data_IF_997541339216
#
_entry.id   IF_997541339216
#
_cell.length_a   1.000
_cell.length_b   1.000
_cell.length_c   1.000
_cell.angle_alpha   90.00
_cell.angle_beta   90.00
_cell.angle_gamma   90.00
#
_symmetry.space_group_name_H-M   'P 1'
#
loop_
_entity.id
_entity.type
_entity.pdbx_description
1 polymer ?
#
# COMPACT_ATOMS: atom_id res chain seq x y z
N UNK A 1 23.20 5.95 -15.98
CA UNK A 1 21.64 6.24 -14.92
C UNK A 1 20.74 4.80 -14.97
N UNK A 2 20.92 4.45 -13.52
CA UNK A 2 20.37 3.64 -13.02
C UNK A 2 18.82 3.53 -13.63
N UNK A 3 18.01 2.26 -13.89
CA UNK A 3 16.48 1.79 -14.54
C UNK A 3 15.73 2.00 -13.12
N UNK A 4 16.01 3.16 -12.28
CA UNK A 4 14.57 3.34 -11.64
C UNK A 4 13.59 3.44 -12.23
N UNK A 5 12.26 3.09 -11.62
CA UNK A 5 10.95 3.31 -12.01
C UNK A 5 10.88 4.57 -11.37
N UNK A 6 9.50 5.54 -12.46
CA UNK A 6 9.35 6.62 -11.37
C UNK A 6 7.63 6.38 -10.66
N UNK A 7 8.24 7.30 -9.82
CA UNK A 7 6.15 6.96 -9.10
C UNK A 7 5.65 7.26 -9.40
N UNK A 8 4.42 7.32 -9.23
CA UNK A 8 2.59 7.86 -10.06
C UNK A 8 2.60 9.42 -8.95
N UNK A 9 2.50 8.69 -7.67
CA UNK A 9 2.18 10.36 -7.21
C UNK A 9 3.16 11.23 -6.99
N UNK A 10 2.84 12.55 -7.79
CA UNK A 10 3.15 13.26 -7.76
C UNK A 10 3.65 14.56 -6.80
N UNK A 11 2.97 14.43 -5.50
CA UNK A 11 2.98 15.14 -4.00
C UNK A 11 3.30 14.08 -3.21
N UNK A 12 4.10 13.14 -3.47
CA UNK A 12 5.28 12.51 -2.20
C UNK A 12 5.65 13.72 -1.20
N UNK A 13 5.92 14.61 -1.53
CA UNK A 13 6.24 15.65 -0.16
C UNK A 13 5.07 15.95 0.50
N UNK A 14 3.88 16.74 0.41
CA UNK A 14 2.92 16.71 0.83
C UNK A 14 2.53 15.66 2.13
N UNK A 15 2.45 14.34 1.25
CA UNK A 15 1.99 13.17 1.77
C UNK A 15 2.32 12.76 2.52
N UNK A 16 4.24 13.05 3.01
CA UNK A 16 4.85 12.92 3.64
C UNK A 16 4.83 13.59 5.16
N UNK A 17 4.54 15.03 4.84
CA UNK A 17 3.73 15.64 5.92
C UNK A 17 2.57 15.63 6.72
N UNK A 18 1.77 14.50 5.69
CA UNK A 18 0.63 13.81 6.16
C UNK A 18 0.70 12.78 7.06
N UNK A 19 1.56 11.68 6.38
CA UNK A 19 1.65 10.26 7.01
C UNK A 19 3.14 10.40 7.34
N UNK A 20 3.61 10.67 8.39
CA UNK A 20 5.25 10.88 9.09
C UNK A 20 5.65 9.69 9.22
N UNK A 21 6.95 9.73 8.90
CA UNK A 21 7.72 8.09 9.06
C UNK A 21 8.59 8.70 10.60
N UNK A 22 8.56 7.39 11.30
CA UNK A 22 9.46 7.16 12.32
C UNK A 22 10.59 6.76 11.57
N UNK A 23 11.81 7.25 12.20
CA UNK A 23 12.87 7.04 11.66
C UNK A 23 13.66 6.44 13.20
N UNK A 24 13.31 4.68 12.94
CA UNK A 24 13.26 3.84 13.43
C UNK A 24 13.73 2.20 13.07
N UNK A 25 14.47 1.33 13.44
CA UNK A 25 14.89 -0.20 13.03
C UNK A 25 14.63 -1.08 14.66
N UNK A 26 14.34 -2.17 13.71
CA UNK A 26 14.40 -3.12 14.42
C UNK A 26 15.14 -3.76 14.25
N UNK A 27 15.77 -5.23 15.50
CA UNK A 27 16.29 -6.26 15.66
C UNK A 27 15.45 -7.25 16.23
N UNK A 28 15.15 -8.60 15.59
CA UNK A 28 14.65 -9.86 16.34
C UNK A 28 15.47 -9.91 17.53
N UNK A 29 15.05 -10.75 18.27
CA UNK A 29 15.93 -11.44 19.78
C UNK A 29 17.32 -12.44 19.42
N UNK A 30 17.11 -12.60 18.15
CA UNK A 30 17.96 -13.14 17.62
C UNK A 30 19.37 -12.47 17.14
N UNK A 31 19.26 -11.05 17.21
CA UNK A 31 20.34 -9.97 16.33
C UNK A 31 19.58 -9.81 15.03
N UNK A 32 18.83 -10.92 13.98
CA UNK A 32 18.59 -10.39 12.97
C UNK A 32 17.92 -9.24 12.78
N UNK A 33 18.22 -8.42 11.42
CA UNK A 33 17.70 -6.98 11.61
C UNK A 33 16.36 -7.34 10.98
N UNK A 34 15.07 -6.53 11.04
CA UNK A 34 13.90 -6.62 10.03
C UNK A 34 13.62 -5.50 9.26
N UNK A 35 13.32 -5.21 8.22
CA UNK A 35 12.33 -4.28 7.43
C UNK A 35 11.25 -3.81 8.03
N UNK A 36 11.42 -2.74 8.25
CA UNK A 36 9.98 -1.91 8.80
C UNK A 36 10.29 -0.42 8.31
N UNK A 37 8.52 -0.07 8.41
CA UNK A 37 8.23 0.98 7.80
C UNK A 37 6.95 1.80 8.74
N UNK A 38 7.39 2.50 9.67
CA UNK A 38 6.59 2.40 10.95
C UNK A 38 5.69 4.14 10.43
N UNK A 39 4.75 4.37 10.24
CA UNK A 39 4.30 5.86 10.15
C UNK A 39 2.99 6.20 11.10
N UNK A 40 2.90 7.28 11.15
CA UNK A 40 1.28 8.45 12.11
C UNK A 40 1.10 9.39 11.61
N UNK A 41 -0.23 9.40 11.60
CA UNK A 41 -1.08 11.07 11.36
C UNK A 41 -0.19 11.96 12.52
N UNK A 42 0.22 13.01 12.23
CA UNK A 42 0.14 14.30 13.24
C UNK A 42 -0.82 14.47 14.11
N UNK A 43 -0.78 15.36 14.90
CA UNK A 43 -2.10 16.18 15.32
C UNK A 43 -2.09 17.63 14.99
N UNK A 44 -3.05 17.28 14.66
CA UNK A 44 -3.27 18.66 13.27
C UNK A 44 -3.51 19.67 14.10
N UNK A 45 -2.99 21.05 14.61
CA UNK A 45 -3.54 22.13 15.34
C UNK A 45 -4.64 22.94 15.28
N UNK A 46 -5.03 23.26 13.74
CA UNK A 46 -6.08 23.93 13.34
C UNK A 46 -7.81 23.18 12.61
N UNK A 47 -8.32 22.92 13.78
CA UNK A 47 -9.59 22.54 13.30
C UNK A 47 -10.20 21.31 12.30
N UNK A 48 -8.85 20.82 11.86
CA UNK A 48 -9.07 19.28 10.39
C UNK A 48 -8.92 18.29 11.48
N UNK A 49 -8.96 17.35 11.21
CA UNK A 49 -8.72 15.66 12.45
C UNK A 49 -7.79 15.49 11.42
N UNK A 50 -6.93 14.52 11.97
CA UNK A 50 -5.63 14.33 11.13
C UNK A 50 -6.64 13.25 10.45
N UNK A 51 -7.44 12.44 10.39
CA UNK A 51 -8.07 11.78 9.43
C UNK A 51 -8.76 12.42 8.15
N UNK A 52 -8.79 14.08 8.71
CA UNK A 52 -9.55 14.58 7.69
C UNK A 52 -8.79 15.10 6.33
N UNK A 53 -7.30 15.32 6.75
CA UNK A 53 -6.08 15.86 5.85
C UNK A 53 -6.06 14.77 5.62
N UNK A 54 -6.11 13.41 5.63
CA UNK A 54 -5.80 12.37 5.14
C UNK A 54 -6.46 12.19 4.02
N UNK A 55 -7.80 12.25 4.29
CA UNK A 55 -8.91 11.99 2.82
C UNK A 55 -9.26 12.72 2.04
N UNK A 56 -8.34 14.42 2.79
CA UNK A 56 -8.52 15.43 1.46
C UNK A 56 -7.22 14.76 0.48
N UNK A 57 -6.12 14.70 1.05
CA UNK A 57 -5.07 14.08 -0.02
C UNK A 57 -5.74 13.05 -0.55
N UNK A 58 -6.32 11.91 -0.16
CA UNK A 58 -6.69 11.10 -1.37
C UNK A 58 -7.39 11.37 -2.20
N UNK A 59 -8.68 12.19 -1.93
CA UNK A 59 -9.20 12.77 -3.11
C UNK A 59 -8.94 13.27 -4.40
N UNK A 60 -7.76 14.46 -3.71
CA UNK A 60 -7.11 15.28 -4.27
C UNK A 60 -6.33 14.77 -5.14
N UNK A 61 -5.21 13.61 -5.02
CA UNK A 61 -4.25 12.86 -5.81
C UNK A 61 -4.40 11.41 -5.64
N UNK A 62 -4.67 10.69 -4.71
CA UNK A 62 -4.21 9.21 -4.42
C UNK A 62 -5.06 8.51 -5.10
N UNK A 63 -6.13 8.67 -5.32
CA UNK A 63 -7.37 8.11 -5.01
C UNK A 63 -7.49 7.47 -6.50
N UNK A 64 -7.47 8.61 -8.16
CA UNK A 64 -7.36 8.25 -9.62
C UNK A 64 -5.98 7.43 -9.45
N UNK A 65 -4.82 7.56 -9.22
CA UNK A 65 -3.78 6.97 -9.55
C UNK A 65 -3.44 5.25 -8.74
N UNK A 66 -4.64 5.71 -7.79
CA UNK A 66 -4.93 4.10 -6.69
C UNK A 66 -6.05 3.19 -7.89
N UNK A 67 -6.89 3.70 -8.58
CA UNK A 67 -8.06 3.49 -9.24
C UNK A 67 -7.61 3.04 -10.64
N UNK A 68 -7.09 4.01 -11.42
CA UNK A 68 -6.94 3.91 -12.65
C UNK A 68 -5.25 3.69 -13.08
N UNK A 69 -5.39 2.94 -14.18
CA UNK A 69 -3.88 2.48 -14.54
C UNK A 69 -3.38 3.94 -15.33
N UNK A 70 -2.15 4.48 -15.28
CA UNK A 70 -1.47 5.74 -15.67
C UNK A 70 -2.25 5.68 -17.15
N UNK A 71 -1.73 5.44 -17.86
CA UNK A 71 -2.35 5.81 -19.68
C UNK A 71 -3.82 6.19 -19.32
N UNK A 72 -4.86 5.41 -18.42
CA UNK A 72 -6.41 5.85 -18.44
C UNK A 72 -6.27 7.04 -17.90
N UNK A 73 -5.53 7.60 -17.31
CA UNK A 73 -5.62 9.08 -16.49
C UNK A 73 -4.88 10.03 -17.46
N UNK A 74 -3.94 9.46 -18.44
CA UNK A 74 -3.04 10.40 -18.88
C UNK A 74 -4.21 10.76 -20.59
N UNK A 75 -4.74 9.38 -20.78
CA UNK A 75 -5.73 9.48 -22.09
C UNK A 75 -7.10 10.60 -21.67
N UNK A 76 -7.56 10.86 -20.09
CA UNK A 76 -7.98 11.82 -19.63
C UNK A 76 -8.14 13.56 -19.20
N UNK A 77 -6.80 13.47 -18.82
CA UNK A 77 -6.21 14.56 -18.69
C UNK A 77 -5.73 15.30 -20.21
N UNK A 78 -5.53 14.92 -21.27
CA UNK A 78 -4.97 15.30 -22.33
C UNK A 78 -6.16 15.86 -22.80
N UNK A 79 -7.35 15.94 -22.70
CA UNK A 79 -8.53 16.54 -23.02
C UNK A 79 -9.01 17.74 -22.80
N UNK A 80 -9.08 17.76 -21.25
CA UNK A 80 -9.23 19.42 -20.54
C UNK A 80 -9.18 19.32 -18.91
N UNK A 81 -7.87 19.91 -18.40
CA UNK A 81 -7.77 19.91 -16.90
C UNK A 81 -8.52 19.39 -16.05
N UNK A 82 -9.48 20.28 -15.61
CA UNK A 82 -10.30 20.29 -14.36
C UNK A 82 -11.50 19.78 -14.31
N UNK A 83 -12.34 19.71 -15.62
CA UNK A 83 -13.75 18.68 -15.42
C UNK A 83 -12.47 17.93 -15.59
N UNK A 84 -11.63 16.89 -16.38
CA UNK A 84 -11.10 15.73 -16.15
C UNK A 84 -10.82 15.04 -15.00
N UNK A 85 -10.56 16.49 -13.90
CA UNK A 85 -10.30 15.60 -12.66
C UNK A 85 -11.63 15.43 -12.13
N UNK A 86 -12.72 16.47 -12.12
CA UNK A 86 -13.98 15.86 -11.10
C UNK A 86 -14.54 14.31 -11.86
N UNK A 87 -14.49 14.07 -13.46
CA UNK A 87 -15.08 12.85 -13.72
C UNK A 87 -14.62 11.77 -13.41
N UNK A 88 -12.68 11.82 -13.11
CA UNK A 88 -12.12 10.66 -12.74
C UNK A 88 -12.23 10.43 -11.09
N UNK A 89 -12.46 11.50 -10.69
CA UNK A 89 -12.75 11.36 -9.01
C UNK A 89 -14.29 10.86 -9.10
N UNK A 90 -15.23 11.18 -9.90
CA UNK A 90 -16.38 10.82 -9.55
C UNK A 90 -16.67 8.87 -10.30
N UNK A 91 -15.96 8.83 -11.48
CA UNK A 91 -15.41 7.68 -11.88
C UNK A 91 -14.84 6.40 -11.07
N UNK A 92 -13.98 7.40 -9.93
CA UNK A 92 -12.97 6.52 -9.08
C UNK A 92 -14.18 6.05 -7.91
N UNK A 93 -14.44 6.71 -7.37
CA UNK A 93 -15.60 6.69 -6.36
C UNK A 93 -16.63 5.36 -6.53
N UNK A 94 -17.03 5.14 -7.68
CA UNK A 94 -18.01 4.62 -8.48
C UNK A 94 -17.40 2.77 -8.58
N UNK A 95 -15.95 2.88 -8.57
CA UNK A 95 -15.46 1.38 -8.04
C UNK A 95 -15.67 1.36 -6.52
N UNK A 96 -15.47 2.31 -5.65
CA UNK A 96 -15.55 1.85 -4.20
C UNK A 96 -17.03 1.58 -3.64
N UNK A 97 -17.16 0.48 -2.73
CA UNK A 97 -18.63 0.16 -2.13
C UNK A 97 -18.15 0.44 -0.53
N UNK A 98 -19.34 0.60 0.07
CA UNK A 98 -19.27 0.63 1.82
C UNK A 98 -19.02 -1.14 2.07
N UNK A 99 -19.77 -1.85 1.62
CA UNK A 99 -19.10 -2.83 1.95
C UNK A 99 -17.65 -3.61 1.64
N UNK A 100 -17.04 -2.81 0.91
CA UNK A 100 -15.46 -3.12 1.26
C UNK A 100 -14.34 -1.90 1.29
N UNK A 101 -15.14 -0.88 1.69
CA UNK A 101 -14.36 0.29 1.99
C UNK A 101 -13.19 -0.01 3.20
N UNK A 102 -13.34 -1.31 4.22
CA UNK A 102 -11.94 -1.24 5.06
C UNK A 102 -10.95 -1.64 4.40
N UNK A 103 -11.13 -2.70 3.46
CA UNK A 103 -10.25 -3.35 2.64
C UNK A 103 -9.29 -2.37 1.52
N UNK A 104 -10.45 -1.71 1.01
CA UNK A 104 -10.16 -0.71 0.08
C UNK A 104 -9.75 0.36 0.47
N UNK A 105 -9.61 0.91 1.49
CA UNK A 105 -9.12 2.01 2.36
C UNK A 105 -7.48 1.50 2.64
N UNK A 106 -7.67 0.16 3.18
CA UNK A 106 -6.39 -0.75 3.63
C UNK A 106 -4.80 -0.50 2.35
N UNK A 107 -5.91 -1.18 1.18
CA UNK A 107 -5.07 -0.80 0.26
C UNK A 107 -4.78 0.59 -0.53
N UNK A 108 -5.51 1.43 -0.68
CA UNK A 108 -4.97 2.67 -0.88
C UNK A 108 -4.05 3.39 -0.26
N UNK A 109 -4.25 3.24 1.00
CA UNK A 109 -2.68 3.28 2.37
C UNK A 109 -1.76 2.85 1.37
N UNK A 110 -1.53 1.15 1.55
CA UNK A 110 -0.52 0.43 1.31
C UNK A 110 0.22 1.00 -0.24
N UNK A 111 -0.85 0.96 -1.28
CA UNK A 111 -0.37 2.05 -2.47
C UNK A 111 0.44 2.70 -2.43
N UNK A 112 0.02 3.99 -1.24
CA UNK A 112 0.09 5.51 -1.06
C UNK A 112 1.77 5.21 -0.40
N UNK A 113 2.26 4.18 0.40
CA UNK A 113 2.86 3.91 1.28
C UNK A 113 4.16 3.22 0.35
N UNK A 114 3.97 2.20 -0.65
CA UNK A 114 4.86 1.60 -1.59
C UNK A 114 5.51 2.52 -2.36
N UNK A 115 4.73 3.69 -2.98
CA UNK A 115 5.19 4.44 -4.06
C UNK A 115 5.79 5.47 -3.25
N UNK A 116 5.37 6.14 -2.23
CA UNK A 116 6.39 7.54 -1.66
C UNK A 116 7.07 6.72 -0.58
N UNK A 117 7.10 5.74 0.18
CA UNK A 117 8.27 5.23 0.82
C UNK A 117 9.18 4.21 0.62
N UNK A 118 8.77 3.32 -0.38
CA UNK A 118 9.56 2.03 -0.87
C UNK A 118 10.04 2.00 -2.16
N UNK A 119 8.99 3.55 -3.02
CA UNK A 119 9.30 3.83 -4.31
C UNK A 119 9.65 3.34 -5.36
N UNK A 120 8.73 2.62 -5.12
CA UNK A 120 7.96 1.36 -5.91
C UNK A 120 6.53 1.54 -6.65
N UNK A 121 6.74 2.16 -7.79
CA UNK A 121 5.19 2.51 -8.32
C UNK A 121 4.53 1.28 -8.83
N UNK A 122 3.11 1.44 -8.84
CA UNK A 122 1.79 0.48 -8.97
C UNK A 122 2.21 -0.18 -10.65
N UNK A 123 2.69 -1.38 -10.60
CA UNK A 123 2.62 -1.87 -11.87
C UNK A 123 1.05 -2.30 -12.93
N UNK A 124 0.14 -2.39 -12.00
CA UNK A 124 -1.11 -3.04 -12.30
C UNK A 124 -2.00 -2.49 -11.65
N UNK A 125 -3.12 -2.15 -11.97
CA UNK A 125 -4.35 -1.57 -11.61
C UNK A 125 -5.47 -2.62 -11.61
N UNK A 126 -5.67 -3.46 -10.35
CA UNK A 126 -6.87 -4.13 -10.62
C UNK A 126 -8.24 -3.47 -9.63
N UNK A 127 -8.21 -2.37 -9.26
CA UNK A 127 -9.34 -1.86 -9.05
C UNK A 127 -10.51 -1.53 -10.04
N UNK A 128 -9.35 -1.01 -11.30
CA UNK A 128 -10.23 -0.63 -12.74
C UNK A 128 -10.67 -1.71 -13.35
N UNK A 129 -9.89 -3.00 -12.71
CA UNK A 129 -10.99 -4.14 -13.69
C UNK A 129 -12.37 -4.74 -12.91
N UNK A 130 -12.73 -3.91 -11.75
CA UNK A 130 -13.88 -4.51 -11.17
C UNK A 130 -15.12 -4.21 -11.97
N UNK A 131 -15.98 -5.07 -12.42
CA UNK A 131 -17.16 -4.95 -12.70
C UNK A 131 -18.28 -4.92 -12.11
N UNK A 132 -18.18 -5.28 -10.89
CA UNK A 132 -19.37 -5.08 -9.94
C UNK A 132 -18.27 -4.34 -8.72
N UNK A 133 -18.41 -3.68 -8.15
CA UNK A 133 -17.93 -2.57 -6.72
C UNK A 133 -17.82 -3.29 -5.41
N UNK A 134 -19.01 -4.02 -5.50
CA UNK A 134 -19.11 -4.81 -4.05
C UNK A 134 -18.38 -6.31 -4.19
N UNK A 135 -17.61 -6.59 -5.19
CA UNK A 135 -16.89 -7.74 -5.84
C UNK A 135 -15.17 -7.44 -5.40
N UNK A 136 -14.79 -8.35 -4.41
CA UNK A 136 -13.43 -7.77 -3.96
C UNK A 136 -12.68 -8.49 -5.22
N UNK A 137 -11.47 -7.99 -4.98
CA UNK A 137 -10.51 -8.38 -6.28
C UNK A 137 -9.53 -9.36 -5.88
N UNK A 138 -9.38 -10.69 -6.76
CA UNK A 138 -8.59 -11.89 -5.87
C UNK A 138 -7.29 -11.47 -6.09
N UNK A 139 -6.56 -11.69 -5.39
CA UNK A 139 -5.02 -12.26 -5.31
C UNK A 139 -4.44 -11.44 -4.46
N UNK A 140 -3.00 -10.23 -4.71
CA UNK A 140 -2.04 -9.67 -4.15
C UNK A 140 -3.04 -8.13 -4.21
N UNK A 141 -3.29 -7.26 -2.52
CA UNK A 141 -3.88 -6.50 -2.67
C UNK A 141 -3.01 -5.17 -3.17
N UNK A 142 -1.61 -5.16 -3.65
CA UNK A 142 -0.51 -4.31 -4.37
C UNK A 142 -0.03 -5.41 -4.95
N UNK A 143 0.27 -4.77 -6.39
CA UNK A 143 1.22 -4.96 -7.69
C UNK A 143 2.35 -4.16 -7.62
N UNK A 144 3.39 -3.92 -7.36
CA UNK A 144 4.37 -2.48 -7.65
C UNK A 144 5.83 -3.64 -7.55
N UNK A 145 6.33 -2.94 -8.34
CA UNK A 145 8.07 -2.73 -9.01
C UNK A 145 9.02 -2.02 -8.58
N UNK A 146 10.24 -2.68 -9.00
CA UNK A 146 11.64 -1.36 -8.79
C UNK A 146 13.04 -1.98 -8.93
N UNK A 147 13.87 -1.49 -9.82
CA UNK A 147 14.66 -2.34 -9.87
C UNK A 147 16.07 -1.47 -8.82
N UNK A 148 16.43 -2.50 -8.24
CA UNK A 148 17.59 -2.70 -7.22
C UNK A 148 19.25 -2.65 -7.68
N UNK A 149 19.22 -1.91 -8.91
CA UNK A 149 20.57 -2.35 -9.12
C UNK A 149 20.03 -2.46 -10.71
N UNK A 150 20.44 -3.69 -11.11
CA UNK A 150 20.22 -4.51 -12.16
C UNK A 150 19.23 -5.03 -11.87
N UNK A 151 18.84 -5.57 -10.73
CA UNK A 151 17.68 -7.01 -10.31
C UNK A 151 15.96 -6.01 -10.54
N UNK A 152 15.31 -6.54 -11.28
CA UNK A 152 13.55 -6.09 -10.42
C UNK A 152 13.20 -7.00 -9.93
N UNK A 153 12.79 -6.33 -8.88
CA UNK A 153 12.23 -6.55 -7.72
C UNK A 153 10.61 -6.84 -7.65
N UNK A 154 9.52 -7.63 -7.59
CA UNK A 154 8.14 -7.20 -7.91
C UNK A 154 7.51 -7.68 -6.08
N UNK A 155 6.97 -6.36 -5.88
CA UNK A 155 5.97 -6.28 -4.44
C UNK A 155 4.77 -6.71 -4.58
N UNK A 156 4.50 -8.08 -3.99
CA UNK A 156 3.22 -8.30 -4.23
C UNK A 156 2.82 -8.03 -2.42
N UNK A 157 1.81 -6.89 -1.98
CA UNK A 157 1.49 -6.30 -1.12
C UNK A 157 0.25 -6.84 -0.45
N UNK A 158 0.35 -7.00 0.87
CA UNK A 158 -0.75 -7.52 1.94
C UNK A 158 -1.78 -6.47 2.45
N UNK A 159 -2.45 -6.18 2.79
CA UNK A 159 -2.74 -4.97 3.55
C UNK A 159 -4.18 -4.98 4.58
N UNK A 160 -4.00 -5.24 5.82
CA UNK A 160 -4.85 -5.34 7.07
C UNK A 160 -5.44 -3.91 7.93
N UNK A 161 -6.54 -3.55 7.77
CA UNK A 161 -7.16 -2.46 8.72
C UNK A 161 -8.06 -3.80 9.62
N UNK A 162 -7.56 -3.20 11.33
CA UNK A 162 -7.99 -4.23 11.89
C UNK A 162 -8.44 -3.63 13.62
N UNK A 163 -8.95 -4.05 14.67
CA UNK A 163 -9.24 -3.44 15.46
C UNK A 163 -7.79 -3.55 16.59
N UNK A 164 -7.14 -5.25 15.81
CA UNK A 164 -6.20 -5.91 17.12
C UNK A 164 -4.96 -6.17 15.84
N UNK A 165 -3.74 -5.59 16.42
CA UNK A 165 -2.61 -5.39 15.46
C UNK A 165 -2.17 -7.53 15.38
N UNK A 166 -2.43 -7.81 16.44
CA UNK A 166 -1.82 -9.85 16.59
C UNK A 166 -2.88 -10.24 15.73
N UNK A 167 -3.78 -10.12 15.65
CA UNK A 167 -4.90 -11.07 15.09
C UNK A 167 -4.69 -10.17 13.54
N UNK A 168 -4.29 -9.01 12.97
CA UNK A 168 -3.77 -9.24 11.79
C UNK A 168 -2.91 -9.65 11.37
N UNK A 169 -2.32 -9.63 12.13
CA UNK A 169 -0.61 -9.86 11.63
C UNK A 169 -0.80 -11.51 11.25
N UNK A 170 -1.83 -12.24 12.39
CA UNK A 170 -2.17 -13.61 12.10
C UNK A 170 -2.58 -13.94 10.69
N UNK A 171 -3.23 -13.20 10.11
CA UNK A 171 -4.72 -13.11 9.24
C UNK A 171 -3.24 -13.13 7.66
N UNK A 172 -2.79 -11.66 8.08
CA UNK A 172 -2.08 -11.10 6.84
C UNK A 172 -0.74 -12.21 6.26
N UNK A 173 -0.11 -12.64 7.82
CA UNK A 173 1.07 -13.58 7.40
C UNK A 173 0.46 -15.16 6.68
N UNK A 174 -1.08 -15.37 6.65
CA UNK A 174 -1.64 -16.24 5.77
C UNK A 174 -2.06 -15.74 4.46
N UNK A 175 -2.40 -14.86 4.44
CA UNK A 175 -2.90 -13.75 3.01
C UNK A 175 -1.46 -13.95 1.93
N UNK A 176 -0.07 -13.65 2.47
CA UNK A 176 1.09 -13.40 1.95
C UNK A 176 1.75 -14.92 1.58
N UNK A 177 1.67 -15.88 2.34
CA UNK A 177 2.06 -17.19 1.96
C UNK A 177 0.26 -17.74 0.60
N UNK A 178 -0.48 -17.72 0.69
CA UNK A 178 -1.26 -17.37 -0.69
C UNK A 178 -1.21 -16.69 -1.48
N UNK A 179 -0.53 -15.41 -1.38
CA UNK A 179 -0.26 -14.67 -2.86
C UNK A 179 0.77 -15.31 -3.44
N UNK A 180 2.00 -15.87 -2.61
CA UNK A 180 3.12 -16.21 -3.03
C UNK A 180 3.21 -17.85 -3.38
N UNK A 181 2.24 -18.30 -2.99
CA UNK A 181 2.11 -19.42 -3.76
C UNK A 181 1.22 -19.51 -4.75
N UNK A 182 0.87 -18.33 -5.52
CA UNK A 182 0.24 -18.14 -6.82
C UNK A 182 0.38 -17.35 -7.17
N UNK A 183 2.13 -16.56 -7.12
CA UNK A 183 2.36 -15.54 -7.93
C UNK A 183 2.08 -15.24 -9.70
N UNK A 184 2.30 -16.77 -9.68
CA UNK A 184 2.05 -16.84 -11.22
C UNK A 184 0.51 -16.34 -12.18
N UNK A 185 -0.79 -16.04 -11.55
CA UNK A 185 -1.90 -15.26 -11.60
C UNK A 185 -1.51 -13.68 -11.55
N UNK A 186 -0.37 -13.42 -10.94
CA UNK A 186 -0.56 -11.75 -11.13
C UNK A 186 0.79 -11.54 -12.44
N UNK A 187 1.69 -12.39 -12.70
CA UNK A 187 2.27 -12.38 -13.45
C UNK A 187 1.56 -12.43 -15.20
N UNK A 188 0.71 -13.21 -15.14
CA UNK A 188 0.24 -13.17 -16.48
C UNK A 188 -0.81 -12.02 -16.55
N UNK A 189 -0.95 -11.32 -15.23
CA UNK A 189 -1.94 -10.23 -15.30
C UNK A 189 -1.16 -9.03 -15.45
N UNK A 190 0.26 -9.35 -15.67
CA UNK A 190 1.73 -8.04 -15.58
C UNK A 190 1.71 -8.36 -17.57
N UNK A 191 1.88 -9.87 -17.87
CA UNK A 191 1.86 -9.66 -18.88
C UNK A 191 1.14 -8.78 -20.04
N UNK A 192 -0.39 -8.72 -19.63
CA UNK A 192 -1.35 -7.89 -20.53
C UNK A 192 -1.68 -6.35 -19.99
N UNK A 193 -1.49 -5.75 -19.03
CA UNK A 193 -1.93 -4.76 -18.52
C UNK A 193 -0.52 -4.08 -17.64
N UNK A 194 0.18 -4.46 -17.63
CA UNK A 194 1.64 -3.69 -17.13
C UNK A 194 1.68 -2.16 -17.98
N UNK A 195 1.67 -1.13 -16.65
CA UNK A 195 1.27 0.18 -17.15
C UNK A 195 1.86 1.05 -16.02
N UNK A 196 2.87 1.80 -16.03
CA UNK A 196 3.16 3.03 -15.32
C UNK A 196 4.18 4.22 -16.27
N UNK A 197 4.37 5.40 -15.33
CA UNK A 197 5.30 6.37 -16.20
C UNK A 197 5.93 6.02 -16.66
N UNK A 198 6.81 6.60 -17.95
CA UNK A 198 7.48 6.50 -18.76
C UNK A 198 7.69 4.86 -19.02
N UNK A 199 7.04 4.29 -19.06
CA UNK A 199 7.14 2.56 -19.71
C UNK A 199 7.45 2.67 -21.53
N UNK A 200 8.83 2.53 -21.62
CA UNK A 200 9.05 2.06 -23.18
C UNK A 200 8.84 0.79 -23.44
N UNK A 201 8.93 0.35 -24.58
CA UNK A 201 8.94 -1.05 -25.22
C UNK A 201 10.03 -1.98 -24.92
N UNK A 202 11.00 -1.34 -24.65
CA UNK A 202 12.50 -1.87 -23.69
C UNK A 202 12.54 -2.59 -22.64
N UNK A 203 11.71 -1.05 -21.56
CA UNK A 203 11.54 -1.11 -20.09
C UNK A 203 10.65 -2.56 -20.28
N UNK A 204 9.61 -2.62 -20.96
CA UNK A 204 8.75 -3.57 -20.86
C UNK A 204 8.72 -5.11 -21.08
N UNK A 205 10.04 -5.14 -21.88
CA UNK A 205 10.54 -5.92 -22.37
C UNK A 205 11.30 -6.87 -21.46
N UNK A 206 11.74 -5.89 -20.72
CA UNK A 206 13.03 -6.20 -19.52
C UNK A 206 12.31 -6.52 -18.49
N UNK A 207 11.21 -5.91 -17.77
CA UNK A 207 10.63 -6.48 -16.87
C UNK A 207 10.19 -7.35 -16.97
N UNK A 208 8.90 -8.11 -18.21
CA UNK A 208 8.16 -9.48 -18.73
C UNK A 208 9.79 -10.46 -18.84
N UNK A 209 10.76 -10.42 -19.28
CA UNK A 209 12.22 -11.25 -19.50
C UNK A 209 12.38 -11.72 -17.59
N UNK A 210 12.81 -10.43 -16.97
CA UNK A 210 12.97 -10.87 -15.59
C UNK A 210 11.57 -11.24 -15.00
N UNK A 211 10.72 -11.43 -14.86
CA UNK A 211 9.05 -11.97 -14.24
C UNK A 211 8.81 -13.30 -15.43
N UNK A 212 9.79 -13.82 -16.11
CA UNK A 212 9.40 -15.01 -17.07
C UNK A 212 9.19 -16.17 -16.15
N UNK A 213 7.98 -16.99 -16.14
CA UNK A 213 7.84 -18.09 -15.06
C UNK A 213 8.40 -19.05 -16.38
N UNK A 214 8.39 -19.21 -16.82
CA UNK A 214 9.10 -20.15 -17.36
C UNK A 214 10.45 -21.02 -16.89
N UNK A 215 10.33 -21.54 -16.08
CA UNK A 215 11.74 -22.51 -15.94
C UNK A 215 12.66 -21.91 -14.57
N UNK A 216 12.01 -20.76 -14.40
CA UNK A 216 13.01 -20.17 -13.21
C UNK A 216 12.67 -20.25 -11.62
N UNK A 217 12.96 -20.23 -10.67
CA UNK A 217 12.67 -19.93 -9.62
C UNK A 217 12.61 -18.44 -9.60
N UNK A 218 11.58 -17.71 -9.44
CA UNK A 218 10.95 -16.60 -8.97
C UNK A 218 10.84 -16.21 -7.46
N UNK A 219 11.19 -17.15 -7.01
CA UNK A 219 10.69 -16.78 -5.28
C UNK A 219 11.35 -15.68 -4.83
N UNK A 220 13.00 -15.95 -5.19
CA UNK A 220 13.89 -14.28 -4.31
C UNK A 220 13.32 -13.12 -5.60
N UNK A 221 12.63 -12.94 -6.49
CA UNK A 221 12.18 -11.70 -6.84
C UNK A 221 11.03 -11.05 -6.32
N UNK A 222 10.45 -11.67 -5.38
CA UNK A 222 8.92 -11.51 -4.59
C UNK A 222 9.25 -11.02 -3.42
N UNK A 223 8.88 -9.91 -3.27
CA UNK A 223 9.09 -9.22 -2.09
C UNK A 223 7.34 -9.04 -1.12
N UNK A 224 7.62 -8.94 -0.11
CA UNK A 224 5.72 -9.52 0.77
C UNK A 224 5.89 -7.89 1.14
N UNK A 225 5.19 -7.17 1.21
CA UNK A 225 5.48 -5.58 1.90
C UNK A 225 3.57 -5.60 2.65
N UNK A 226 3.87 -5.92 3.95
CA UNK A 226 3.05 -5.69 4.18
C UNK A 226 2.26 -4.87 5.66
N UNK A 227 0.61 -3.97 5.23
CA UNK A 227 0.35 -3.08 5.86
C UNK A 227 -0.46 -3.43 7.20
N UNK A 228 -0.26 -2.99 8.25
CA UNK A 228 -1.20 -3.22 9.47
C UNK A 228 -1.87 -1.95 9.74
N UNK A 229 -3.26 -1.23 9.43
CA UNK A 229 -3.40 -0.14 10.32
C UNK A 229 -4.38 -0.68 11.12
N UNK A 230 -4.09 -0.91 12.83
CA UNK A 230 -4.57 -0.77 14.01
C UNK A 230 -4.80 -0.13 14.75
N UNK A 231 -5.90 -0.32 16.04
CA UNK A 231 -6.77 0.64 16.87
C UNK A 231 -5.79 0.70 17.60
N UNK A 232 -4.80 1.90 18.43
CA UNK A 232 -4.49 2.28 19.67
C UNK A 232 -5.01 3.37 20.37
N UNK A 233 -6.11 3.77 20.83
CA UNK A 233 -6.20 5.14 21.03
C UNK A 233 -5.29 5.76 22.57
N UNK A 234 -4.69 4.87 22.83
CA UNK A 234 -3.97 5.22 24.09
C UNK A 234 -2.85 6.19 23.85
N UNK A 235 -1.79 5.53 22.16
CA UNK A 235 -1.02 7.04 22.18
C UNK A 235 -1.59 8.22 21.12
N UNK A 236 -2.83 8.16 20.73
CA UNK A 236 -3.26 9.03 19.47
C UNK A 236 -3.43 10.49 20.13
N UNK A 237 -3.83 10.64 21.27
CA UNK A 237 -4.23 11.85 21.92
C UNK A 237 -2.51 12.62 22.49
N UNK A 238 -1.93 12.00 22.62
CA UNK A 238 -0.50 12.16 22.85
C UNK A 238 0.27 13.53 22.67
N UNK A 239 0.70 14.50 22.95
CA UNK A 239 2.33 15.12 22.43
C UNK A 239 2.64 14.30 21.40
N UNK A 240 3.59 14.82 20.67
CA UNK A 240 4.07 14.03 19.53
C UNK A 240 5.25 13.57 19.90
N UNK A 241 5.97 14.14 21.02
CA UNK A 241 7.51 13.38 21.68
C UNK A 241 6.52 12.01 21.91
N UNK A 242 5.77 12.34 23.15
CA UNK A 242 5.39 11.16 23.56
C UNK A 242 4.34 9.63 22.42
N UNK A 243 4.37 10.33 21.73
CA UNK A 243 3.14 9.50 20.69
C UNK A 243 4.70 8.52 20.25
N UNK A 244 5.54 9.25 19.71
CA UNK A 244 6.38 8.40 19.06
C UNK A 244 7.33 7.39 20.20
N UNK A 245 8.01 8.10 21.34
CA UNK A 245 8.43 7.34 22.23
C UNK A 245 7.39 5.80 22.77
N UNK A 246 6.47 6.29 22.85
CA UNK A 246 4.97 4.61 23.21
C UNK A 246 5.04 4.08 22.07
N UNK A 247 4.47 4.60 20.99
CA UNK A 247 4.59 3.93 19.26
C UNK A 247 6.06 3.17 19.39
N UNK A 248 7.27 3.70 19.06
CA UNK A 248 8.34 2.68 19.04
C UNK A 248 8.43 1.79 20.35
N UNK A 249 8.18 1.88 21.94
CA UNK A 249 8.44 0.83 22.35
C UNK A 249 7.01 -0.39 22.15
N UNK A 250 5.77 -0.11 21.59
CA UNK A 250 5.02 -1.10 21.61
C UNK A 250 5.23 -1.47 19.95
N UNK A 251 5.76 -0.75 19.16
CA UNK A 251 6.32 -1.77 18.35
C UNK A 251 7.37 -2.41 17.94
N UNK A 252 8.04 -2.59 18.95
CA UNK A 252 8.75 -3.53 19.56
C UNK A 252 8.73 -5.26 19.53
N UNK A 253 7.45 -5.21 20.39
CA UNK A 253 6.38 -6.04 20.29
C UNK A 253 5.67 -6.59 19.43
N UNK A 254 5.32 -5.74 18.73
CA UNK A 254 4.58 -6.35 17.22
C UNK A 254 5.55 -6.48 16.33
N UNK A 255 6.46 -5.76 16.06
CA UNK A 255 7.42 -6.39 15.14
C UNK A 255 7.93 -7.92 15.28
N UNK A 256 8.07 -8.07 16.78
CA UNK A 256 8.44 -9.56 16.90
C UNK A 256 7.75 -10.21 17.03
N UNK A 257 6.38 -10.13 17.31
CA UNK A 257 5.50 -11.19 16.99
C UNK A 257 4.85 -10.87 15.59
N UNK A 258 5.23 -10.56 14.43
CA UNK A 258 4.83 -9.99 13.25
C UNK A 258 5.51 -11.55 12.34
N UNK A 259 6.93 -11.10 12.61
CA UNK A 259 8.13 -11.86 11.64
C UNK A 259 8.42 -13.04 12.58
N UNK A 260 7.59 -13.19 14.18
CA UNK A 260 7.74 -15.02 14.77
C UNK A 260 6.57 -15.61 13.79
N UNK A 261 5.73 -14.78 13.78
CA UNK A 261 4.46 -15.80 12.85
C UNK A 261 4.91 -15.84 11.33
N UNK A 262 5.34 -14.75 10.85
CA UNK A 262 6.31 -15.02 9.47
C UNK A 262 7.01 -16.74 9.51
N UNK A 263 7.82 -16.48 10.42
CA UNK A 263 9.16 -17.98 10.63
C UNK A 263 8.07 -19.03 10.01
N UNK A 264 7.07 -19.13 11.53
CA UNK A 264 6.22 -19.86 11.66
C UNK A 264 5.64 -20.61 10.38
N UNK A 265 5.31 -19.78 9.30
CA UNK A 265 4.57 -19.90 8.15
C UNK A 265 5.33 -20.28 6.94
N UNK A 266 7.14 -20.54 7.18
CA UNK A 266 8.01 -20.50 6.30
C UNK A 266 8.03 -19.03 5.09
N UNK A 267 7.73 -18.18 5.48
CA UNK A 267 8.54 -17.39 4.99
C UNK A 267 9.73 -16.62 5.28
N UNK A 268 10.44 -16.26 4.02
CA UNK A 268 11.70 -14.97 4.54
C UNK A 268 11.32 -13.75 4.94
N UNK A 269 12.33 -13.65 6.01
CA UNK A 269 12.32 -12.66 6.82
C UNK A 269 12.38 -11.20 6.19
N UNK A 270 13.75 -11.66 5.17
CA UNK A 270 14.54 -10.61 4.42
C UNK A 270 13.47 -10.58 2.86
N UNK A 271 12.27 -10.90 2.75
CA UNK A 271 11.51 -10.66 1.52
C UNK A 271 10.11 -10.15 2.49
N UNK A 272 10.05 -10.10 3.42
CA UNK A 272 8.91 -9.35 3.79
C UNK A 272 9.04 -8.02 4.76
N UNK A 273 8.51 -6.95 4.18
CA UNK A 273 9.25 -5.55 4.71
C UNK A 273 7.16 -4.96 5.62
N UNK A 274 7.37 -5.28 6.96
CA UNK A 274 6.29 -4.60 7.85
C UNK A 274 6.25 -3.44 8.17
N UNK A 275 4.81 -2.21 7.57
CA UNK A 275 4.38 -1.39 7.58
C UNK A 275 3.25 -1.04 8.40
N UNK A 276 2.96 -0.32 9.67
CA UNK A 276 2.64 0.19 10.40
C UNK A 276 1.98 1.63 10.58
N UNK A 277 0.79 1.69 10.82
CA UNK A 277 -0.07 2.61 11.45
C UNK A 277 -1.17 2.67 12.29
N UNK A 278 -0.86 3.29 13.30
CA UNK A 278 -2.19 3.11 14.54
C UNK A 278 -3.04 4.06 14.31
N UNK A 279 -4.31 4.11 14.79
CA UNK A 279 -5.77 4.70 14.47
C UNK A 279 -6.29 4.76 15.92
N UNK A 280 -7.13 5.66 16.24
CA UNK A 280 -7.46 5.87 17.64
C UNK A 280 -8.77 5.14 17.70
N UNK A 281 -9.35 4.64 16.04
CA UNK A 281 -10.24 3.77 16.35
C UNK A 281 -10.59 3.45 14.65
N UNK A 282 -10.02 1.88 14.10
CA UNK A 282 -10.08 1.64 12.76
C UNK A 282 -11.39 1.49 12.41
N UNK A 283 -12.85 1.22 12.92
CA UNK A 283 -14.36 1.09 12.42
C UNK A 283 -14.89 2.63 12.43
N UNK A 284 -14.68 3.62 12.99
CA UNK A 284 -14.73 4.90 13.12
C UNK A 284 -13.80 5.69 11.96
N UNK A 285 -12.58 5.68 11.44
CA UNK A 285 -11.97 6.01 10.32
C UNK A 285 -12.21 5.41 9.29
N UNK A 286 -13.02 3.76 9.13
CA UNK A 286 -13.40 4.06 7.66
C UNK A 286 -15.21 4.36 7.52
N UNK A 287 -15.97 4.68 8.67
CA UNK A 287 -17.04 5.36 8.69
C UNK A 287 -16.67 6.74 7.86
N UNK A 288 -15.82 7.82 8.79
CA UNK A 288 -15.18 8.77 7.96
C UNK A 288 -15.18 8.53 7.17
N UNK A 289 -13.97 7.88 6.62
CA UNK A 289 -13.68 7.93 5.22
C UNK A 289 -15.06 7.58 4.28
N UNK A 290 -15.94 6.66 4.21
CA UNK A 290 -16.98 6.30 3.43
C UNK A 290 -17.90 7.80 3.52
N UNK A 291 -18.01 8.50 4.39
CA UNK A 291 -18.81 9.77 4.84
C UNK A 291 -18.21 10.63 3.82
N UNK A 292 -16.87 10.65 4.03
CA UNK A 292 -15.97 12.04 3.70
C UNK A 292 -15.91 11.99 2.14
N UNK A 293 -15.75 10.52 1.28
CA UNK A 293 -15.80 10.60 0.31
C UNK A 293 -17.00 10.50 -0.61
N UNK A 294 -18.38 10.14 0.08
CA UNK A 294 -19.76 10.14 -0.28
C UNK A 294 -19.91 8.70 -1.07
N UNK A 295 -19.37 7.77 -0.51
CA UNK A 295 -19.59 6.33 -0.84
C UNK A 295 -20.86 5.87 -0.56
N UNK A 296 -21.79 5.63 -1.54
CA UNK A 296 -23.11 5.53 -1.62
C UNK A 296 -23.62 4.12 -1.62
N UNK A 297 -23.11 3.05 -2.56
CA UNK A 297 -23.22 1.84 -2.71
C UNK A 297 -22.33 0.67 -1.79
#
# INVERSE_FOLDING_TARGET
MGNSLQTQLKNAHHIKEILKKVNTSFKLHDGRSVETVLVYLPCVEDSKTSHEALFECIKESILQNFVFSYNEIQKKLGRSSEIAMEDLFEKAIKKLSKHTAKGELGELILFTLLDVYIQAPKLLSKISMKTNPRMPVFGADAVHGQFLGEEFRVYLGESKLHQNFKSAATDATSSIVSAKNKFEDEFWLLDSYLDFPNLTPELEEKILESLNPYGADLSNKIHSPCFIGFTQPDIIFEEESLLLEHYIKLSCSYVADFFNKAEKKNLDIEEVTLLMLPFGCVDVLVDEFVSYMGIKK
#
